data_IF_984597587854
#
_entry.id   IF_984597587854
#
_cell.length_a   1.000
_cell.length_b   1.000
_cell.length_c   1.000
_cell.angle_alpha   90.00
_cell.angle_beta   90.00
_cell.angle_gamma   90.00
#
_symmetry.space_group_name_H-M   'P 1'
#
loop_
_entity.id
_entity.type
_entity.pdbx_description
1 polymer ?
#
# COMPACT_ATOMS: atom_id res chain seq x y z
N UNK A 1 -18.39 -12.64 10.14
CA UNK A 1 -17.20 -12.29 10.29
C UNK A 1 -17.07 -11.02 10.56
N UNK A 2 -16.05 -9.91 11.03
CA UNK A 2 -15.47 -9.11 11.17
C UNK A 2 -14.30 -8.89 10.05
N UNK A 3 -14.47 -8.19 9.21
CA UNK A 3 -13.80 -7.83 8.23
C UNK A 3 -13.02 -6.50 7.95
N UNK A 4 -11.71 -6.11 7.96
CA UNK A 4 -11.08 -5.10 7.81
C UNK A 4 -10.32 -4.83 6.36
N UNK A 5 -11.11 -4.02 5.70
CA UNK A 5 -11.03 -3.72 4.26
C UNK A 5 -9.83 -3.03 4.54
N UNK A 6 -8.29 -2.94 3.87
CA UNK A 6 -7.10 -1.28 3.32
C UNK A 6 -7.14 -1.29 2.12
N UNK A 7 -7.25 -0.38 1.65
CA UNK A 7 -6.65 0.22 0.51
C UNK A 7 -6.51 1.23 0.57
N UNK A 8 -5.40 2.45 -0.18
CA UNK A 8 -5.38 3.69 -0.41
C UNK A 8 -6.49 4.93 -0.56
N UNK A 9 -7.23 4.42 -1.37
CA UNK A 9 -8.64 5.62 -1.71
C UNK A 9 -9.98 4.67 -1.38
N UNK A 10 -10.33 5.37 -0.87
CA UNK A 10 -11.57 4.52 -0.43
C UNK A 10 -13.46 5.11 -1.24
N UNK A 11 -13.16 5.31 -2.50
CA UNK A 11 -14.12 5.54 -3.36
C UNK A 11 -13.75 5.02 -4.95
N UNK A 12 -14.77 4.91 -5.52
CA UNK A 12 -14.48 4.53 -6.83
C UNK A 12 -13.68 5.01 -7.45
N UNK A 13 -12.66 5.01 -7.94
CA UNK A 13 -11.18 5.72 -8.40
C UNK A 13 -10.32 5.02 -9.62
N UNK A 14 -10.19 3.72 -9.38
CA UNK A 14 -10.20 2.58 -10.52
C UNK A 14 -10.40 1.25 -10.20
N UNK A 15 -9.21 0.29 -10.65
CA UNK A 15 -9.89 -1.17 -10.84
C UNK A 15 -9.91 -1.32 -9.70
N UNK A 16 -9.04 -1.30 -8.59
CA UNK A 16 -8.55 -1.92 -7.45
C UNK A 16 -10.02 -1.46 -6.42
N UNK A 17 -9.82 -0.25 -6.18
CA UNK A 17 -10.80 0.11 -5.53
C UNK A 17 -12.22 -0.29 -5.85
N UNK A 18 -12.98 -0.40 -7.15
CA UNK A 18 -13.71 -0.85 -7.37
C UNK A 18 -14.56 -2.32 -7.10
N UNK A 19 -13.00 -3.46 -7.54
CA UNK A 19 -12.98 -4.07 -6.89
C UNK A 19 -13.18 -4.45 -5.11
N UNK A 20 -12.40 -3.79 -4.67
CA UNK A 20 -12.47 -3.91 -3.27
C UNK A 20 -13.91 -3.76 -2.64
N UNK A 21 -14.46 -2.61 -3.31
CA UNK A 21 -16.16 -1.48 -2.83
C UNK A 21 -16.81 -2.95 -3.18
N UNK A 22 -16.75 -3.67 -4.50
CA UNK A 22 -18.05 -4.74 -4.78
C UNK A 22 -17.81 -5.84 -4.03
N UNK A 23 -16.88 -6.72 -3.74
CA UNK A 23 -16.25 -7.58 -2.93
C UNK A 23 -16.78 -6.95 -1.28
N UNK A 24 -16.49 -5.77 -0.65
CA UNK A 24 -17.28 -5.49 0.62
C UNK A 24 -18.81 -5.13 0.25
N UNK A 25 -19.74 -5.22 -0.28
CA UNK A 25 -21.12 -5.36 -0.79
C UNK A 25 -21.39 -6.26 -0.58
N UNK A 26 -20.71 -7.62 -1.34
CA UNK A 26 -20.92 -8.86 -1.28
C UNK A 26 -20.70 -9.17 -0.04
N UNK A 27 -19.38 -9.88 0.85
CA UNK A 27 -19.30 -9.87 1.75
C UNK A 27 -20.31 -9.33 3.38
N UNK A 28 -21.09 -7.98 3.10
CA UNK A 28 -21.81 -7.47 3.54
C UNK A 28 -23.28 -8.07 3.19
N UNK A 29 -23.59 -8.37 2.27
CA UNK A 29 -24.78 -8.82 1.82
C UNK A 29 -24.76 -10.32 2.34
N UNK A 30 -23.79 -11.48 2.89
CA UNK A 30 -23.41 -12.63 3.29
C UNK A 30 -23.60 -12.39 4.95
N UNK A 31 -23.67 -11.02 5.68
CA UNK A 31 -23.62 -11.06 6.85
C UNK A 31 -22.57 -10.66 8.13
N UNK A 32 -21.47 -10.09 6.42
CA UNK A 32 -20.53 -9.90 7.40
C UNK A 32 -20.05 -8.54 7.94
N UNK A 33 -19.59 -7.96 9.04
CA UNK A 33 -19.35 -6.96 9.56
C UNK A 33 -18.21 -6.63 8.51
N UNK A 34 -17.92 -5.20 7.92
CA UNK A 34 -16.96 -5.10 7.02
C UNK A 34 -16.65 -3.29 7.77
N UNK A 35 -15.42 -3.01 7.71
CA UNK A 35 -14.95 -1.46 7.74
C UNK A 35 -13.31 -1.45 7.04
N UNK A 36 -12.94 -0.34 7.08
CA UNK A 36 -12.28 -0.09 6.00
C UNK A 36 -11.23 1.25 6.62
N UNK A 37 -10.06 0.96 6.15
CA UNK A 37 -8.58 1.60 6.57
C UNK A 37 -8.24 2.23 5.44
N UNK A 38 -7.71 3.52 5.27
CA UNK A 38 -7.35 4.23 3.95
C UNK A 38 -6.60 5.25 4.10
N UNK A 39 -6.44 6.31 3.17
CA UNK A 39 -6.30 7.88 3.29
C UNK A 39 -7.37 8.45 3.44
N UNK A 40 -7.69 10.01 3.97
CA UNK A 40 -8.17 11.13 4.02
C UNK A 40 -8.54 11.21 2.73
N UNK A 41 -10.05 11.29 1.70
CA UNK A 41 -10.13 12.16 1.03
C UNK A 41 -11.55 12.40 1.35
N UNK A 42 -12.16 14.02 0.51
CA UNK A 42 -13.08 13.94 0.70
C UNK A 42 -14.35 13.17 -0.26
N UNK A 43 -13.48 12.70 -1.24
CA UNK A 43 -14.32 11.43 -1.81
C UNK A 43 -14.60 10.06 -1.37
N UNK A 44 -14.49 10.09 -0.31
CA UNK A 44 -14.36 8.32 0.54
C UNK A 44 -15.66 8.20 0.59
N UNK A 45 -16.39 7.09 -0.04
CA UNK A 45 -17.34 6.59 0.37
C UNK A 45 -18.07 5.36 1.36
N UNK A 46 -17.05 5.32 1.31
CA UNK A 46 -16.62 4.42 3.22
C UNK A 46 -15.46 4.90 4.00
N UNK A 47 -16.00 4.01 5.30
CA UNK A 47 -14.53 4.51 6.11
C UNK A 47 -14.58 3.39 7.66
N UNK A 48 -14.66 3.63 8.75
CA UNK A 48 -14.83 2.53 10.09
C UNK A 48 -15.00 4.07 11.27
N UNK A 49 -15.49 2.83 12.28
CA UNK A 49 -16.35 3.53 12.93
C UNK A 49 -15.40 4.92 14.12
N UNK A 50 -14.54 4.91 13.80
CA UNK A 50 -13.61 6.07 14.31
C UNK A 50 -13.06 7.18 13.75
N UNK A 51 -13.69 7.12 12.46
CA UNK A 51 -13.26 7.69 11.53
C UNK A 51 -11.54 8.24 11.29
N UNK A 52 -10.81 7.25 11.18
CA UNK A 52 -9.51 7.51 11.42
C UNK A 52 -9.08 7.01 9.90
N UNK A 53 -8.14 8.19 9.43
CA UNK A 53 -7.70 7.93 8.31
C UNK A 53 -6.03 8.33 8.02
N UNK A 54 -5.21 7.56 7.39
CA UNK A 54 -4.04 8.66 7.00
C UNK A 54 -4.00 10.01 6.34
N UNK A 55 -3.23 11.10 6.70
CA UNK A 55 -3.36 12.31 6.12
C UNK A 55 -2.92 11.96 4.85
N UNK A 56 -3.57 12.66 3.58
CA UNK A 56 -3.31 12.84 1.96
C UNK A 56 -2.11 13.05 1.96
N UNK A 57 -1.07 12.80 1.22
CA UNK A 57 0.59 12.90 0.68
C UNK A 57 0.41 13.96 -0.39
N UNK A 58 0.56 15.37 0.16
CA UNK A 58 0.76 16.26 -1.40
C UNK A 58 1.78 16.11 -1.59
N UNK A 59 2.31 15.38 -2.85
CA UNK A 59 3.54 15.65 -3.35
C UNK A 59 3.87 16.61 -3.79
N UNK A 60 3.44 17.74 -4.10
CA UNK A 60 3.46 19.39 -4.43
C UNK A 60 3.66 20.15 -3.56
N UNK A 61 3.25 19.94 -2.24
CA UNK A 61 3.74 20.61 -1.13
C UNK A 61 5.49 21.06 -1.14
N UNK A 62 5.09 22.39 -0.94
CA UNK A 62 6.82 23.12 -0.91
C UNK A 62 7.12 23.21 0.65
N UNK A 63 8.05 22.92 0.62
CA UNK A 63 9.31 22.73 1.98
C UNK A 63 10.23 22.76 2.05
N UNK A 64 10.69 22.17 3.74
CA UNK A 64 11.39 21.22 4.32
C UNK A 64 10.61 19.89 4.13
N UNK A 65 9.51 19.50 4.56
CA UNK A 65 9.01 18.32 4.61
C UNK A 65 9.45 17.55 3.48
N UNK A 66 9.99 18.09 2.27
CA UNK A 66 10.55 17.63 1.17
C UNK A 66 11.40 16.67 1.00
N UNK A 67 12.36 16.94 2.30
CA UNK A 67 13.14 15.69 2.78
C UNK A 67 12.99 14.30 3.76
N UNK A 68 12.04 14.91 4.39
CA UNK A 68 11.49 13.67 4.96
C UNK A 68 10.63 12.63 4.20
N UNK A 69 9.99 12.90 2.69
CA UNK A 69 9.18 11.82 1.91
C UNK A 69 9.95 11.01 1.75
N UNK A 70 11.17 11.11 1.19
CA UNK A 70 11.77 9.38 1.12
C UNK A 70 11.26 8.30 2.28
N UNK A 71 11.43 8.82 3.29
CA UNK A 71 11.42 7.75 4.64
C UNK A 71 9.63 7.57 5.34
N UNK A 72 9.00 9.02 4.84
CA UNK A 72 7.66 8.33 5.00
C UNK A 72 7.26 7.18 3.77
N UNK A 73 7.81 7.35 2.41
CA UNK A 73 7.45 6.26 1.58
C UNK A 73 7.46 5.04 2.16
N UNK A 74 8.79 4.94 2.93
CA UNK A 74 9.55 3.62 3.19
C UNK A 74 8.36 2.90 3.85
N UNK A 75 8.43 4.14 5.12
CA UNK A 75 7.77 3.60 6.58
C UNK A 75 6.55 4.23 7.03
N UNK A 76 5.22 3.86 7.19
CA UNK A 76 4.90 5.66 7.52
C UNK A 76 4.24 5.21 9.01
N UNK A 77 4.55 5.67 10.03
CA UNK A 77 4.09 5.54 11.89
C UNK A 77 3.08 5.95 12.06
N UNK A 78 2.40 7.16 10.89
CA UNK A 78 1.04 7.49 11.39
C UNK A 78 0.01 6.44 10.76
N UNK A 79 0.16 6.02 9.42
CA UNK A 79 -0.22 4.53 9.11
C UNK A 79 -0.12 3.36 10.24
N UNK A 80 0.98 2.70 10.65
CA UNK A 80 0.91 2.10 11.44
C UNK A 80 0.14 2.57 12.77
N UNK A 81 0.40 3.44 13.69
CA UNK A 81 -0.45 3.96 14.58
C UNK A 81 -2.04 4.13 14.62
N UNK A 82 -2.03 4.33 13.53
CA UNK A 82 -3.96 4.86 13.40
C UNK A 82 -4.69 3.40 12.66
N UNK A 83 -3.99 2.86 11.77
CA UNK A 83 -4.61 1.27 11.83
C UNK A 83 -4.76 0.37 13.30
N UNK A 84 -3.14 0.39 13.87
CA UNK A 84 -3.29 0.36 15.35
C UNK A 84 -4.50 0.07 15.88
N UNK A 85 -5.24 1.70 15.97
CA UNK A 85 -6.48 1.94 16.86
C UNK A 85 -7.08 1.49 16.28
N UNK A 86 -7.58 0.82 14.54
CA UNK A 86 -8.84 0.85 14.52
C UNK A 86 -8.79 -0.50 14.38
N UNK A 87 -7.53 -1.65 14.37
CA UNK A 87 -7.46 -3.30 15.30
C UNK A 87 -8.28 -3.28 16.24
N UNK A 88 -7.66 -2.34 17.07
CA UNK A 88 -8.15 -2.57 19.01
C UNK A 88 -9.70 -2.20 18.72
N UNK A 89 -10.07 -1.23 18.09
CA UNK A 89 -11.55 -0.88 18.46
C UNK A 89 -12.33 -2.37 17.92
N UNK A 90 -12.28 -2.09 16.37
CA UNK A 90 -12.90 -2.97 15.51
C UNK A 90 -12.78 -4.60 15.68
N UNK A 91 -11.59 -4.90 16.12
CA UNK A 91 -11.32 -6.48 16.32
C UNK A 91 -11.65 -7.24 15.44
N UNK A 92 -11.22 -6.73 14.36
CA UNK A 92 -11.27 -7.78 13.18
C UNK A 92 -11.27 -9.35 12.91
N UNK A 93 -11.64 -10.41 12.50
CA UNK A 93 -11.26 -11.73 12.57
C UNK A 93 -10.03 -11.53 11.02
N UNK A 94 -9.92 -10.74 10.58
CA UNK A 94 -9.22 -11.29 9.24
C UNK A 94 -8.96 -10.02 8.61
N UNK A 95 -8.06 -9.16 8.07
CA UNK A 95 -7.67 -7.94 7.54
C UNK A 95 -7.14 -7.93 6.19
N UNK A 96 -7.90 -7.54 5.15
CA UNK A 96 -7.62 -7.81 3.69
C UNK A 96 -6.86 -6.38 2.77
N UNK A 97 -5.77 -6.18 2.70
CA UNK A 97 -5.33 -5.70 1.98
C UNK A 97 -5.45 -5.40 0.68
N UNK A 98 -5.49 -4.81 -0.09
CA UNK A 98 -4.95 -4.79 -1.78
C UNK A 98 -3.92 -3.03 -1.53
N UNK A 99 -4.70 -1.98 -2.78
CA UNK A 99 -3.37 -1.33 -2.64
C UNK A 99 -2.67 -0.44 -1.32
N UNK A 100 -1.77 -0.49 -0.83
CA UNK A 100 -1.17 0.09 -0.22
C UNK A 100 -0.27 0.86 -0.04
N UNK A 101 0.45 1.05 -1.41
CA UNK A 101 1.67 1.59 -1.92
C UNK A 101 1.82 3.46 -1.33
N UNK A 102 2.59 3.81 -1.18
CA UNK A 102 3.63 5.18 -0.59
C UNK A 102 2.59 5.62 0.56
N UNK A 103 1.12 6.18 0.65
CA UNK A 103 0.50 6.39 2.02
C UNK A 103 0.38 5.80 2.72
N UNK A 104 -0.14 4.46 2.53
CA UNK A 104 -0.25 3.17 3.89
C UNK A 104 1.09 2.80 4.28
N UNK A 105 1.85 2.48 3.06
CA UNK A 105 3.11 1.67 3.20
C UNK A 105 3.10 0.22 3.91
N UNK A 106 3.59 -0.76 3.63
CA UNK A 106 3.72 -1.98 4.42
C UNK A 106 4.46 -2.34 5.76
N UNK A 107 4.12 -0.75 6.52
CA UNK A 107 4.16 -0.76 8.26
C UNK A 107 2.94 -1.53 8.86
N UNK A 108 1.75 -1.19 7.76
CA UNK A 108 0.70 -1.62 8.22
C UNK A 108 0.39 -3.12 8.68
N UNK A 109 1.52 -4.00 7.97
CA UNK A 109 1.66 -5.23 8.15
C UNK A 109 2.35 -5.82 9.50
N UNK A 110 2.94 -4.51 10.04
CA UNK A 110 3.90 -5.30 11.13
C UNK A 110 2.62 -5.04 12.10
N UNK A 111 1.69 -3.96 12.12
CA UNK A 111 1.05 -3.51 13.10
C UNK A 111 -0.32 -4.66 13.05
N UNK A 112 -0.38 -5.08 12.46
CA UNK A 112 -1.87 -6.07 11.92
C UNK A 112 -1.33 -7.60 12.88
N UNK A 113 -0.05 -8.19 11.89
CA UNK A 113 1.32 -9.35 12.44
C UNK A 113 1.19 -9.16 14.25
N UNK A 114 1.74 -8.04 15.06
CA UNK A 114 1.69 -7.69 16.06
C UNK A 114 0.37 -8.13 16.95
N UNK A 115 -0.70 -8.31 16.70
CA UNK A 115 -2.31 -8.55 16.69
C UNK A 115 -2.37 -10.27 16.75
N UNK A 116 -1.44 -11.03 16.36
CA UNK A 116 -1.94 -11.91 15.51
C UNK A 116 -3.30 -12.37 14.96
N UNK A 117 -3.26 -11.23 13.88
CA UNK A 117 -4.44 -11.18 12.55
C UNK A 117 -4.33 -11.78 11.87
N UNK A 118 -4.54 -12.64 11.13
CA UNK A 118 -4.85 -12.98 9.64
C UNK A 118 -4.89 -12.20 8.54
N UNK A 119 -4.04 -12.27 7.76
CA UNK A 119 -3.81 -10.76 6.61
C UNK A 119 -3.71 -11.64 5.28
N UNK A 120 -4.77 -11.34 4.50
CA UNK A 120 -4.19 -11.81 3.34
C UNK A 120 -4.46 -10.37 2.27
N UNK A 121 -3.81 -10.53 1.34
CA UNK A 121 -3.73 -9.44 0.09
C UNK A 121 -3.71 -9.88 -1.36
N UNK A 122 -4.83 -9.00 -1.52
CA UNK A 122 -5.19 -8.89 -3.44
C UNK A 122 -3.78 -7.78 -4.07
N UNK A 123 -3.37 -8.51 -5.04
CA UNK A 123 -2.31 -8.08 -5.57
C UNK A 123 -2.61 -7.38 -6.82
N UNK A 124 -2.92 -5.88 -6.81
CA UNK A 124 -3.34 -5.36 -8.13
C UNK A 124 -1.97 -4.79 -9.21
N UNK A 125 -0.94 -4.75 -8.25
CA UNK A 125 0.29 -4.42 -9.35
C UNK A 125 2.02 -5.17 -8.90
N UNK A 126 2.71 -5.11 -10.06
CA UNK A 126 4.04 -5.73 -9.19
C UNK A 126 5.10 -5.27 -8.46
N UNK A 127 4.19 -4.53 -7.39
CA UNK A 127 4.87 -3.55 -6.09
C UNK A 127 6.36 -5.03 -5.92
N UNK A 128 6.01 -6.13 -5.24
CA UNK A 128 6.63 -7.08 -4.45
C UNK A 128 7.71 -7.12 -5.56
N UNK A 129 7.50 -7.37 -6.70
CA UNK A 129 8.99 -7.63 -8.22
C UNK A 129 9.52 -6.82 -8.64
N UNK A 130 8.90 -5.78 -9.02
CA UNK A 130 9.25 -4.94 -9.30
C UNK A 130 9.74 -3.20 -8.77
N UNK A 131 11.05 -2.67 -8.94
CA UNK A 131 10.60 -1.40 -7.82
C UNK A 131 9.47 -0.32 -8.91
N UNK A 132 9.40 -0.13 -10.18
CA UNK A 132 8.65 0.58 -10.94
C UNK A 132 7.21 0.39 -10.59
N UNK A 133 6.88 -0.84 -10.20
CA UNK A 133 5.14 -1.64 -10.23
C UNK A 133 4.45 -2.05 -11.54
N UNK A 134 5.21 -2.12 -12.43
CA UNK A 134 4.24 -1.95 -13.80
C UNK A 134 5.14 -2.98 -14.90
N UNK A 135 6.30 -3.07 -14.25
CA UNK A 135 7.13 -4.50 -14.85
C UNK A 135 6.95 -4.24 -16.93
N UNK A 136 7.26 -2.89 -16.75
CA UNK A 136 6.96 -2.25 -18.32
C UNK A 136 8.50 -1.40 -18.30
N UNK A 137 8.85 -0.86 -19.42
CA UNK A 137 10.18 -0.01 -19.43
C UNK A 137 9.73 1.09 -20.75
N UNK A 138 9.15 2.43 -19.85
CA UNK A 138 8.66 3.19 -20.96
C UNK A 138 9.74 3.82 -22.00
N UNK A 139 11.42 3.91 -21.21
CA UNK A 139 11.82 4.18 -22.25
C UNK A 139 12.40 3.10 -23.45
N UNK A 140 12.24 2.15 -23.49
CA UNK A 140 11.84 0.99 -24.37
C UNK A 140 10.98 0.70 -24.93
N UNK A 141 9.52 1.33 -24.47
CA UNK A 141 8.71 0.19 -25.01
C UNK A 141 7.84 -0.96 -24.95
N UNK A 142 8.53 -1.58 -23.83
CA UNK A 142 8.12 -3.02 -24.18
C UNK A 142 8.20 -3.44 -22.35
N UNK A 143 7.53 -4.72 -22.06
CA UNK A 143 7.59 -5.63 -21.14
C UNK A 143 8.95 -5.82 -20.23
N UNK A 144 9.35 -5.22 -19.36
CA UNK A 144 10.19 -5.73 -18.53
C UNK A 144 10.57 -6.71 -17.43
N UNK A 145 11.81 -7.96 -17.55
CA UNK A 145 11.87 -8.77 -16.28
C UNK A 145 12.87 -8.49 -16.09
N UNK A 146 13.79 -7.33 -15.97
CA UNK A 146 15.42 -7.53 -15.95
C UNK A 146 15.29 -7.71 -13.76
N UNK A 147 14.27 -6.55 -13.54
CA UNK A 147 14.78 -6.97 -12.20
C UNK A 147 13.75 -8.19 -11.40
N UNK A 148 13.71 -8.99 -12.16
CA UNK A 148 13.02 -10.03 -11.33
C UNK A 148 14.07 -11.61 -11.82
N UNK A 149 14.96 -11.63 -13.05
CA UNK A 149 15.93 -12.15 -13.73
C UNK A 149 16.84 -11.86 -13.16
N UNK A 150 17.73 -10.82 -12.22
CA UNK A 150 18.67 -9.91 -11.88
C UNK A 150 18.34 -9.43 -10.58
N UNK A 151 18.75 -7.51 -10.37
CA UNK A 151 19.11 -7.15 -9.44
C UNK A 151 18.05 -5.93 -9.89
N UNK A 152 17.32 -5.59 -8.40
CA UNK A 152 16.32 -4.71 -8.29
C UNK A 152 17.16 -3.23 -8.81
N UNK A 153 18.88 -2.81 -8.60
CA UNK A 153 19.59 -1.86 -9.25
C UNK A 153 19.43 -1.80 -10.70
N UNK A 154 18.83 -2.29 -11.48
CA UNK A 154 18.56 -2.52 -13.05
C UNK A 154 17.38 -1.36 -12.94
N UNK A 155 16.55 -0.94 -12.07
CA UNK A 155 15.82 0.42 -11.66
C UNK A 155 16.33 1.63 -12.03
N UNK A 156 17.54 1.85 -10.98
CA UNK A 156 18.36 2.84 -11.15
C UNK A 156 18.97 3.03 -12.40
N UNK A 157 19.66 1.91 -13.33
CA UNK A 157 20.45 1.80 -14.43
C UNK A 157 19.64 2.23 -15.58
N UNK A 158 18.29 1.74 -15.25
CA UNK A 158 17.64 2.05 -16.71
C UNK A 158 16.33 3.41 -16.22
N UNK A 159 16.76 3.89 -15.08
CA UNK A 159 16.03 5.67 -14.91
C UNK A 159 14.12 4.87 -15.29
N UNK A 160 13.99 3.72 -14.46
CA UNK A 160 12.91 3.58 -14.62
C UNK A 160 11.58 4.09 -13.96
N UNK A 161 11.45 4.82 -13.14
CA UNK A 161 10.54 5.68 -12.49
C UNK A 161 10.89 6.87 -12.71
N UNK A 162 10.02 7.41 -13.56
CA UNK A 162 9.58 8.75 -14.43
C UNK A 162 10.97 9.32 -14.78
N UNK A 163 11.67 8.58 -15.22
CA UNK A 163 12.92 8.93 -16.00
C UNK A 163 13.82 9.66 -15.20
N UNK A 164 13.68 9.27 -13.57
CA UNK A 164 14.55 9.84 -13.01
C UNK A 164 15.32 9.30 -11.91
N UNK A 165 16.52 9.21 -11.99
CA UNK A 165 17.81 8.87 -10.99
C UNK A 165 16.94 8.93 -9.64
N UNK A 166 16.90 9.41 -9.08
CA UNK A 166 16.88 9.96 -7.44
C UNK A 166 15.02 9.46 -7.46
N UNK A 167 14.05 9.32 -8.43
CA UNK A 167 12.83 8.35 -7.78
C UNK A 167 13.38 6.68 -8.35
N UNK A 168 13.67 6.53 -9.15
CA UNK A 168 14.64 4.98 -9.16
C UNK A 168 15.13 4.57 -8.26
N UNK A 169 16.65 5.51 -7.62
CA UNK A 169 16.87 5.16 -6.61
C UNK A 169 16.01 4.99 -5.55
N UNK A 170 15.29 5.68 -5.07
CA UNK A 170 14.19 5.51 -3.70
C UNK A 170 13.52 4.56 -4.11
N UNK A 171 12.86 3.99 -5.39
CA UNK A 171 12.38 2.94 -5.64
C UNK A 171 13.01 1.52 -5.48
N UNK A 172 14.76 1.54 -5.75
CA UNK A 172 15.36 0.55 -5.47
C UNK A 172 15.73 0.15 -4.13
N UNK A 173 15.61 1.25 -2.92
CA UNK A 173 15.77 0.96 -1.65
C UNK A 173 14.67 0.62 -1.10
N UNK A 174 13.06 1.51 -1.37
CA UNK A 174 12.46 0.89 -1.00
C UNK A 174 12.40 -1.09 -1.39
N UNK A 175 12.52 -1.21 -2.25
CA UNK A 175 12.20 -2.80 -2.32
C UNK A 175 13.33 -3.61 -2.00
N UNK A 176 14.53 -3.08 -1.89
CA UNK A 176 15.78 -3.89 -0.81
C UNK A 176 15.22 -4.04 0.40
N UNK A 177 14.73 -2.71 1.08
CA UNK A 177 14.05 -3.27 2.31
C UNK A 177 13.21 -3.47 2.91
N UNK A 178 11.84 -4.01 2.28
CA UNK A 178 11.08 -4.73 1.97
C UNK A 178 11.58 -6.41 2.01
N UNK A 179 11.93 -6.26 1.03
CA UNK A 179 13.00 -7.42 0.47
C UNK A 179 13.85 -8.26 1.53
N UNK A 180 14.84 -7.50 2.05
CA UNK A 180 15.65 -8.00 3.59
C UNK A 180 14.78 -7.74 4.53
N UNK A 181 14.11 -7.15 5.25
CA UNK A 181 12.80 -7.57 6.24
C UNK A 181 11.74 -8.70 5.88
N UNK A 182 11.99 -9.19 4.58
CA UNK A 182 10.94 -10.59 4.12
C UNK A 182 9.42 -9.61 4.77
N UNK A 183 9.36 -8.98 4.21
CA UNK A 183 8.00 -8.07 4.86
C UNK A 183 6.87 -8.85 4.24
N UNK A 184 6.64 -8.77 2.81
CA UNK A 184 5.57 -9.71 1.98
C UNK A 184 5.09 -11.19 2.75
N UNK A 185 6.42 -11.53 3.40
CA UNK A 185 6.66 -13.24 3.97
C UNK A 185 5.43 -13.02 4.89
N UNK A 186 5.30 -12.03 5.93
CA UNK A 186 4.30 -12.08 7.04
C UNK A 186 3.02 -12.11 6.76
N UNK A 187 2.37 -11.84 5.30
CA UNK A 187 1.48 -11.87 4.92
C UNK A 187 0.85 -13.97 4.48
N UNK A 188 -0.12 -13.86 5.18
CA UNK A 188 -1.13 -15.26 4.85
C UNK A 188 -0.59 -16.18 4.05
#
# INVERSE_FOLDING_TARGET
>A
MKILMVNKFLYPRGGSESYMLKLSEELKSQGHEVEYFGMYDEKNTVGNSLGLYTTNMDFHSKGTQRFLYPFKIIYSREAHKKIGKVLDDFKPDIVHMNNINFQLTPSIIYAVKKRNIPLVQTVHDYQMICPNHLLYSFNETKPCDRCIKGSKWNCLKFNCIHDSKVKSLLGVIEAKFYSFLKTYKKVD
#
